data_IF_218074276242
#
_entry.id   IF_218074276242
#
_cell.length_a   1.000
_cell.length_b   1.000
_cell.length_c   1.000
_cell.angle_alpha   90.00
_cell.angle_beta   90.00
_cell.angle_gamma   90.00
#
_symmetry.space_group_name_H-M   'P 1'
#
loop_
_entity.id
_entity.type
_entity.pdbx_description
1 polymer ?
#
# COMPACT_ATOMS: atom_id res chain seq x y z
N UNK A 1 -8.30 27.05 -45.02
CA UNK A 1 -8.23 25.52 -45.11
C UNK A 1 -7.49 24.72 -44.50
N UNK A 2 -5.95 25.25 -44.64
CA UNK A 2 -5.06 24.38 -44.59
C UNK A 2 -4.69 24.58 -43.02
N UNK A 3 -4.85 25.57 -42.24
CA UNK A 3 -4.32 26.13 -41.01
C UNK A 3 -5.05 25.68 -40.27
N UNK A 4 -6.42 25.41 -40.18
CA UNK A 4 -7.39 25.15 -39.09
C UNK A 4 -7.08 23.50 -38.83
N UNK A 5 -6.85 22.48 -40.37
CA UNK A 5 -6.69 21.25 -40.21
C UNK A 5 -5.09 21.35 -39.50
N UNK A 6 -4.43 22.42 -39.49
CA UNK A 6 -2.34 21.78 -38.65
C UNK A 6 -3.23 22.24 -37.10
N UNK A 7 -3.90 23.09 -36.89
CA UNK A 7 -4.17 23.39 -35.84
C UNK A 7 -5.11 22.13 -35.12
N UNK A 8 -6.06 21.59 -35.81
CA UNK A 8 -6.95 20.45 -35.51
C UNK A 8 -6.04 19.09 -34.74
N UNK A 9 -5.20 18.97 -35.73
CA UNK A 9 -4.11 17.94 -35.84
C UNK A 9 -2.58 18.40 -34.87
N UNK A 10 -2.54 19.36 -34.01
CA UNK A 10 -2.22 19.76 -33.16
C UNK A 10 -2.58 19.34 -31.88
N UNK A 11 -3.96 19.73 -31.69
CA UNK A 11 -4.79 19.87 -30.60
C UNK A 11 -5.21 18.14 -30.34
N UNK A 12 -5.24 17.22 -31.43
CA UNK A 12 -5.20 15.73 -31.50
C UNK A 12 -3.78 15.30 -31.02
N UNK A 13 -2.71 15.55 -31.35
CA UNK A 13 -1.73 15.38 -30.95
C UNK A 13 -1.43 15.24 -29.46
N UNK A 14 -2.00 16.83 -29.09
CA UNK A 14 -1.19 17.15 -27.63
C UNK A 14 -2.81 15.87 -26.64
N UNK A 15 -3.86 15.80 -26.99
CA UNK A 15 -4.61 14.95 -26.34
C UNK A 15 -4.22 13.55 -26.38
N UNK A 16 -3.84 12.98 -27.73
CA UNK A 16 -2.20 11.79 -27.57
C UNK A 16 -1.57 11.87 -26.77
N UNK A 17 -0.49 13.05 -26.97
CA UNK A 17 0.31 12.67 -25.76
C UNK A 17 0.08 12.72 -24.18
N UNK A 18 -1.01 13.29 -23.96
CA UNK A 18 -1.91 12.88 -22.81
C UNK A 18 -2.10 11.74 -22.23
N UNK A 19 -3.18 11.12 -22.64
CA UNK A 19 -3.25 9.61 -22.96
C UNK A 19 -2.39 8.73 -23.09
N UNK A 20 -1.60 8.85 -24.01
CA UNK A 20 0.15 8.09 -24.11
C UNK A 20 0.49 8.42 -22.62
N UNK A 21 0.52 9.25 -22.30
CA UNK A 21 1.85 9.64 -20.92
C UNK A 21 0.97 9.11 -19.96
N UNK A 22 -0.07 9.18 -19.85
CA UNK A 22 -0.86 8.43 -18.83
C UNK A 22 -1.29 7.18 -18.60
N UNK A 23 -0.96 6.42 -19.77
CA UNK A 23 -0.86 4.90 -20.11
C UNK A 23 0.72 4.67 -19.88
N UNK A 24 1.65 5.20 -20.06
CA UNK A 24 2.94 5.48 -19.65
C UNK A 24 3.16 5.03 -18.08
N UNK A 25 2.43 6.02 -17.44
CA UNK A 25 2.80 6.38 -15.64
C UNK A 25 2.37 5.28 -14.82
N UNK A 26 0.89 4.98 -15.54
CA UNK A 26 0.56 3.88 -14.97
C UNK A 26 0.75 2.30 -15.12
N UNK A 27 1.74 2.10 -16.14
CA UNK A 27 2.43 0.93 -16.14
C UNK A 27 3.57 1.08 -16.16
N UNK A 28 4.18 2.14 -15.62
CA UNK A 28 5.30 2.11 -15.02
C UNK A 28 5.30 1.83 -13.38
N UNK A 29 4.39 2.90 -12.76
CA UNK A 29 4.39 2.73 -11.40
C UNK A 29 3.85 1.15 -10.86
N UNK A 30 3.28 0.14 -11.59
CA UNK A 30 2.81 -0.88 -11.89
C UNK A 30 4.00 -1.88 -11.59
N UNK A 31 4.76 -1.43 -12.88
CA UNK A 31 5.87 -2.43 -12.84
C UNK A 31 6.97 -2.10 -11.73
N UNK A 32 7.06 -1.26 -11.02
CA UNK A 32 7.83 -0.98 -9.88
C UNK A 32 7.70 -1.84 -8.75
N UNK A 33 6.49 -1.86 -8.33
CA UNK A 33 5.76 -3.44 -7.51
C UNK A 33 6.56 -4.80 -7.23
N UNK A 34 7.30 -4.95 -6.91
CA UNK A 34 7.81 -6.81 -6.73
C UNK A 34 7.34 -6.68 -4.95
N UNK A 35 7.66 -8.36 -5.40
CA UNK A 35 6.48 -9.06 -4.40
C UNK A 35 8.01 -9.51 -3.36
N UNK A 36 7.34 -8.98 -1.93
CA UNK A 36 8.21 -9.24 -1.24
C UNK A 36 8.18 -10.37 0.04
N UNK A 37 9.16 -11.08 0.24
CA UNK A 37 9.05 -12.67 1.08
C UNK A 37 8.35 -12.31 1.98
N UNK A 38 7.94 -13.27 2.82
CA UNK A 38 6.94 -13.79 4.10
C UNK A 38 8.41 -14.87 4.52
N UNK A 39 8.84 -14.24 5.97
CA UNK A 39 9.89 -15.00 6.91
C UNK A 39 9.27 -15.86 7.94
N UNK A 40 8.35 -15.70 8.32
CA UNK A 40 7.68 -16.08 9.69
C UNK A 40 6.29 -17.60 8.84
N UNK A 41 6.43 -18.33 9.97
CA UNK A 41 5.30 -19.49 9.80
C UNK A 41 4.24 -18.97 10.76
N UNK A 42 3.36 -17.92 10.73
CA UNK A 42 2.26 -17.99 11.39
C UNK A 42 0.67 -18.30 10.92
N UNK A 43 0.38 -19.57 11.08
CA UNK A 43 -0.52 -19.82 9.96
C UNK A 43 -2.22 -18.82 10.12
N UNK A 44 -2.14 -18.48 11.55
CA UNK A 44 -3.09 -17.48 12.24
C UNK A 44 -3.35 -16.03 10.86
N UNK A 45 -2.45 -15.75 9.88
CA UNK A 45 -2.41 -14.37 9.53
C UNK A 45 -2.06 -15.17 7.47
N UNK A 46 -2.76 -14.62 7.05
CA UNK A 46 -3.34 -15.53 5.66
C UNK A 46 -2.47 -14.07 4.63
N UNK A 47 -1.64 -13.93 4.38
CA UNK A 47 -1.33 -12.98 3.53
C UNK A 47 -1.75 -12.77 2.05
N UNK A 48 -2.46 -12.23 1.27
CA UNK A 48 -3.13 -12.48 -0.16
C UNK A 48 -2.30 -11.59 -1.42
N UNK A 49 -1.80 -10.51 -0.49
CA UNK A 49 -0.42 -9.50 -1.81
C UNK A 49 0.04 -8.58 -0.43
N UNK A 50 1.94 -9.23 -1.20
CA UNK A 50 2.42 -8.29 -0.53
C UNK A 50 4.19 -7.71 -1.50
N UNK A 51 3.50 -6.33 -1.32
CA UNK A 51 4.37 -5.75 -2.73
C UNK A 51 4.97 -4.78 -2.24
N UNK A 52 6.35 -4.03 -2.61
CA UNK A 52 7.10 -3.31 -2.34
C UNK A 52 8.13 -2.89 -3.40
N UNK A 53 7.92 -1.01 -3.68
CA UNK A 53 8.78 -0.36 -4.65
C UNK A 53 10.06 -0.15 -3.79
N UNK A 54 10.99 0.79 -4.89
CA UNK A 54 12.36 0.58 -3.60
C UNK A 54 11.71 1.71 -2.62
N UNK A 55 10.94 2.42 -2.41
CA UNK A 55 10.46 3.70 -1.66
C UNK A 55 8.48 3.28 -0.29
N UNK A 56 8.38 2.69 -1.73
CA UNK A 56 6.91 2.10 -1.14
C UNK A 56 6.63 0.91 -1.22
N UNK A 57 5.61 0.41 -0.31
CA UNK A 57 4.99 -0.57 -0.05
C UNK A 57 3.66 -0.81 0.26
N UNK A 58 3.15 -2.50 -0.16
CA UNK A 58 1.56 -2.54 0.10
C UNK A 58 1.62 -3.87 0.69
N UNK A 59 0.92 -4.48 1.69
CA UNK A 59 0.44 -5.13 2.21
C UNK A 59 -1.37 -5.72 2.16
N UNK A 60 -1.59 -6.69 1.81
CA UNK A 60 -3.06 -7.06 1.90
C UNK A 60 -3.20 -8.23 2.47
N UNK A 61 -4.08 -9.07 3.37
CA UNK A 61 -4.10 -9.99 4.08
C UNK A 61 -5.54 -9.89 5.36
N UNK A 62 -5.85 -10.87 5.74
CA UNK A 62 -6.34 -11.34 6.87
C UNK A 62 -5.78 -11.77 8.01
N UNK A 63 -6.12 -11.86 8.93
CA UNK A 63 -5.90 -12.09 10.33
C UNK A 63 -6.89 -13.20 11.12
N UNK A 64 -7.06 -14.44 11.78
CA UNK A 64 -8.40 -15.06 11.61
C UNK A 64 -7.56 -15.22 13.46
N UNK A 65 -8.87 -15.08 14.57
CA UNK A 65 -8.75 -16.15 15.72
C UNK A 65 -8.73 -17.22 16.01
N UNK A 66 -8.08 -18.03 16.39
CA UNK A 66 -8.50 -19.65 16.52
C UNK A 66 -8.45 -19.93 18.04
N UNK A 67 -9.57 -20.71 18.21
CA UNK A 67 -9.89 -20.81 19.25
C UNK A 67 -8.78 -21.72 20.32
N UNK A 68 -7.78 -22.29 19.73
CA UNK A 68 -7.11 -22.79 20.60
C UNK A 68 -5.62 -22.09 20.86
N UNK A 69 -5.69 -20.58 20.01
CA UNK A 69 -4.30 -19.76 20.40
C UNK A 69 -4.97 -18.57 20.50
N UNK A 70 -5.88 -17.90 21.58
CA UNK A 70 -6.91 -16.66 21.46
C UNK A 70 -5.82 -15.43 21.01
N UNK A 71 -5.63 -14.97 20.07
CA UNK A 71 -5.11 -13.20 19.95
C UNK A 71 -5.66 -12.03 20.38
N UNK A 72 -6.89 -12.54 21.34
CA UNK A 72 -7.59 -11.02 22.36
C UNK A 72 -6.56 -10.60 23.07
N UNK A 73 -6.23 -9.53 23.16
CA UNK A 73 -5.96 -8.15 24.19
C UNK A 73 -4.68 -8.41 23.42
N UNK A 74 -3.97 -9.07 22.71
CA UNK A 74 -2.72 -9.07 21.72
C UNK A 74 -2.70 -8.30 20.26
N UNK A 75 -1.25 -7.61 19.81
CA UNK A 75 -1.02 -6.95 18.73
C UNK A 75 0.00 -8.01 18.12
N UNK A 76 -0.40 -8.01 16.44
CA UNK A 76 0.27 -8.73 15.09
C UNK A 76 1.30 -7.85 15.04
N UNK A 77 3.02 -7.91 15.19
CA UNK A 77 3.94 -6.56 14.92
C UNK A 77 4.27 -7.58 13.15
N UNK A 78 4.70 -6.42 12.48
CA UNK A 78 5.17 -6.58 11.37
C UNK A 78 6.77 -5.85 11.37
N UNK A 79 7.49 -7.10 11.04
CA UNK A 79 8.97 -6.40 10.95
C UNK A 79 8.96 -6.34 9.25
N UNK A 80 9.64 -5.22 8.68
CA UNK A 80 10.01 -4.95 7.55
C UNK A 80 11.60 -4.83 7.48
N UNK A 81 12.48 -5.77 6.33
CA UNK A 81 13.53 -5.71 6.05
C UNK A 81 13.97 -5.69 4.85
N UNK A 82 15.54 -5.30 4.92
CA UNK A 82 16.01 -5.17 3.33
C UNK A 82 16.57 -6.74 3.11
N UNK A 83 16.97 -6.69 1.79
CA UNK A 83 17.74 -7.98 1.61
C UNK A 83 19.14 -8.29 2.65
N UNK A 84 19.47 -7.45 3.22
CA UNK A 84 20.62 -7.80 4.04
C UNK A 84 20.33 -7.88 5.91
N UNK A 85 18.96 -7.91 5.68
CA UNK A 85 18.67 -8.63 7.41
C UNK A 85 18.74 -7.29 8.24
N UNK A 86 18.58 -5.58 7.46
CA UNK A 86 18.47 -4.80 8.30
C UNK A 86 17.50 -4.36 8.36
N UNK A 87 16.40 -4.18 9.84
CA UNK A 87 14.88 -3.60 10.19
C UNK A 87 15.19 -1.91 9.58
N UNK A 88 13.87 -2.05 8.35
CA UNK A 88 13.93 -0.84 8.34
C UNK A 88 12.69 -0.06 8.78
N UNK A 89 11.78 -0.90 9.77
CA UNK A 89 10.12 -0.50 10.46
C UNK A 89 9.83 -1.69 11.04
N UNK A 90 8.59 -1.03 11.92
CA UNK A 90 7.87 -1.80 12.82
C UNK A 90 6.56 -0.88 12.59
N UNK A 91 5.87 -2.18 12.47
CA UNK A 91 3.89 -1.66 12.66
C UNK A 91 3.32 -2.75 13.51
N UNK A 92 2.57 -1.76 14.03
CA UNK A 92 1.68 -2.65 14.77
C UNK A 92 0.01 -2.72 14.38
N UNK A 93 -0.15 -4.07 13.91
CA UNK A 93 -1.74 -4.26 14.14
C UNK A 93 -2.81 -4.39 15.36
N UNK A 94 -3.59 -3.84 15.49
CA UNK A 94 -4.79 -4.33 16.67
C UNK A 94 -5.52 -4.98 16.57
N UNK A 95 -5.02 -6.09 17.48
CA UNK A 95 -6.27 -7.71 17.03
C UNK A 95 -6.72 -7.54 18.39
N UNK A 96 -7.17 -6.97 19.37
CA UNK A 96 -7.40 -7.03 20.51
C UNK A 96 -8.59 -7.31 21.10
N UNK A 97 -9.46 -6.73 19.88
CA UNK A 97 -10.92 -7.02 19.66
C UNK A 97 -11.79 -8.28 19.20
N UNK A 98 -10.33 -8.75 18.59
CA UNK A 98 -11.30 -9.68 17.46
C UNK A 98 -12.08 -10.73 18.32
N UNK A 99 -13.01 -11.00 18.12
CA UNK A 99 -13.93 -12.29 19.12
C UNK A 99 -13.28 -13.80 18.39
N UNK A 100 -13.39 -14.84 18.90
CA UNK A 100 -13.37 -16.28 18.53
C UNK A 100 -13.63 -16.62 17.30
N UNK A 101 -12.92 -17.02 16.28
CA UNK A 101 -13.05 -17.21 14.89
C UNK A 101 -13.75 -16.32 13.98
N UNK A 102 -13.28 -14.91 14.75
CA UNK A 102 -13.58 -13.72 13.94
C UNK A 102 -12.33 -13.53 12.72
N UNK A 103 -12.79 -12.87 11.66
CA UNK A 103 -11.93 -12.06 10.53
C UNK A 103 -11.40 -11.37 10.42
N UNK A 104 -10.56 -10.15 10.80
CA UNK A 104 -10.36 -9.15 10.45
C UNK A 104 -9.21 -8.90 9.17
N UNK A 105 -9.82 -8.05 8.29
CA UNK A 105 -8.76 -7.82 7.15
C UNK A 105 -7.56 -7.01 7.58
N UNK A 106 -6.63 -6.79 6.81
CA UNK A 106 -5.51 -6.30 6.88
C UNK A 106 -5.53 -5.54 5.54
N UNK A 107 -5.09 -4.47 5.56
CA UNK A 107 -4.88 -3.27 4.39
C UNK A 107 -3.56 -2.26 5.23
N UNK A 108 -2.35 -2.40 4.16
CA UNK A 108 -1.36 -1.41 4.77
C UNK A 108 -0.55 -0.82 3.67
N UNK A 109 -0.30 0.84 4.07
CA UNK A 109 0.22 1.05 2.79
C UNK A 109 1.87 1.53 3.61
N UNK A 110 2.71 1.42 3.52
CA UNK A 110 4.01 2.20 4.10
C UNK A 110 4.81 2.68 3.43
N UNK A 111 5.90 3.25 3.39
CA UNK A 111 6.79 4.67 3.06
C UNK A 111 7.95 3.96 3.00
N UNK A 112 8.76 2.90 3.08
CA UNK A 112 9.90 2.32 3.83
C UNK A 112 10.82 2.05 2.38
N UNK A 113 11.89 2.35 2.50
CA UNK A 113 13.09 2.10 1.18
C UNK A 113 13.71 1.03 1.12
N UNK A 114 13.55 0.43 0.74
CA UNK A 114 14.00 -1.20 -0.21
C UNK A 114 13.99 -2.51 0.70
N UNK A 115 12.94 -2.32 1.02
CA UNK A 115 12.14 -3.32 1.78
C UNK A 115 11.94 -4.87 0.77
N UNK A 116 12.15 -5.89 1.05
CA UNK A 116 12.79 -7.42 0.31
C UNK A 116 11.90 -8.28 1.18
N UNK A 117 11.50 -8.32 2.45
CA UNK A 117 10.54 -9.15 2.95
C UNK A 117 10.28 -8.21 4.23
N UNK A 118 9.80 -9.49 5.01
CA UNK A 118 8.68 -9.13 6.22
C UNK A 118 8.46 -9.96 7.15
N UNK A 119 8.85 -10.28 8.56
CA UNK A 119 7.83 -11.08 9.48
C UNK A 119 7.07 -10.43 10.54
N UNK A 120 5.78 -11.57 10.25
CA UNK A 120 4.64 -10.80 11.32
C UNK A 120 4.87 -12.11 12.46
N UNK A 121 5.15 -11.34 13.74
CA UNK A 121 5.09 -12.04 14.90
C UNK A 121 3.51 -11.59 15.38
N UNK A 122 3.41 -12.09 16.78
CA UNK A 122 1.84 -11.79 17.87
C UNK A 122 2.78 -11.23 19.06
N UNK A 123 2.43 -10.18 19.68
CA UNK A 123 2.82 -9.63 20.45
C UNK A 123 2.04 -9.10 21.90
N UNK A 124 2.07 -8.84 23.39
CA UNK A 124 1.58 -8.94 23.96
C UNK A 124 1.05 -7.31 24.51
N UNK A 125 2.59 -6.42 23.76
CA UNK A 125 2.52 -4.57 23.97
C UNK A 125 3.23 -4.26 22.92
N UNK A 126 2.69 -2.97 22.34
CA UNK A 126 3.19 -2.09 21.46
C UNK A 126 4.63 -1.57 22.22
N UNK A 127 5.86 -1.40 21.42
CA UNK A 127 6.91 -0.66 21.66
C UNK A 127 6.89 0.72 20.86
N UNK A 128 7.55 1.74 21.72
CA UNK A 128 7.55 3.38 21.47
C UNK A 128 7.89 3.08 20.04
N UNK A 129 8.84 2.62 18.98
CA UNK A 129 8.76 2.59 17.94
C UNK A 129 7.62 1.86 16.50
N UNK A 130 6.60 2.08 16.43
CA UNK A 130 5.44 2.31 15.81
C UNK A 130 5.79 3.39 14.44
N UNK A 131 6.32 2.52 13.43
CA UNK A 131 5.44 3.96 12.14
C UNK A 131 4.22 4.19 11.65
N UNK A 132 4.39 5.39 11.33
CA UNK A 132 3.01 5.57 10.82
C UNK A 132 2.86 5.30 9.41
N UNK A 133 1.26 4.81 9.11
CA UNK A 133 1.07 4.12 7.56
C UNK A 133 0.86 5.27 6.82
N UNK A 134 1.03 5.47 5.90
CA UNK A 134 0.47 6.38 4.46
C UNK A 134 -1.42 6.29 4.70
N UNK A 135 -1.53 7.28 4.65
CA UNK A 135 -3.13 7.04 4.48
C UNK A 135 -3.32 6.76 3.09
N UNK A 136 -4.83 6.21 2.85
CA UNK A 136 -5.09 5.39 1.60
C UNK A 136 -5.43 6.93 0.72
N UNK A 137 -4.60 6.73 -0.57
CA UNK A 137 -4.91 7.30 -1.23
C UNK A 137 -5.81 7.72 -1.81
N UNK A 138 -6.33 9.32 -1.97
CA UNK A 138 -7.68 10.23 -2.83
C UNK A 138 -7.68 9.07 -3.82
N UNK A 139 -8.69 9.12 -4.25
CA UNK A 139 -9.39 8.14 -5.51
C UNK A 139 -9.42 9.13 -6.47
N UNK A 140 -9.02 9.16 -7.78
CA UNK A 140 -8.33 10.27 -8.69
C UNK A 140 -9.85 11.25 -8.76
N UNK A 141 -11.10 10.70 -8.81
CA UNK A 141 -12.45 11.41 -8.78
C UNK A 141 -12.38 12.66 -7.74
N UNK A 142 -11.67 12.06 -6.45
CA UNK A 142 -11.36 13.13 -5.56
C UNK A 142 -10.62 14.05 -5.44
N UNK A 143 -9.30 13.74 -6.37
CA UNK A 143 -8.16 14.55 -6.75
C UNK A 143 -8.49 15.54 -7.45
N UNK A 144 -9.73 14.98 -8.69
CA UNK A 144 -10.25 15.76 -9.72
C UNK A 144 -11.14 17.28 -9.20
N UNK A 145 -11.50 17.14 -8.37
CA UNK A 145 -12.62 16.89 -7.70
C UNK A 145 -12.03 18.60 -6.59
N UNK A 146 -11.35 17.92 -5.85
CA UNK A 146 -10.48 19.17 -5.31
C UNK A 146 -9.75 19.92 -6.05
N UNK A 147 -9.18 19.43 -7.07
CA UNK A 147 -8.75 20.40 -8.07
C UNK A 147 -9.43 21.76 -8.50
N UNK A 148 -10.62 21.15 -9.20
CA UNK A 148 -11.49 22.21 -9.99
C UNK A 148 -12.17 23.07 -8.63
N UNK A 149 -12.51 22.48 -7.38
CA UNK A 149 -12.74 23.65 -6.35
C UNK A 149 -11.84 24.43 -6.07
N UNK A 150 -10.08 24.11 -5.68
CA UNK A 150 -9.57 25.35 -6.03
C UNK A 150 -9.28 25.76 -7.03
N UNK A 151 -9.66 25.66 -8.11
CA UNK A 151 -9.61 26.60 -9.33
C UNK A 151 -10.44 27.80 -9.85
N UNK A 152 -11.91 27.57 -8.75
CA UNK A 152 -13.23 28.32 -8.51
C UNK A 152 -12.84 28.97 -7.71
N UNK A 153 -12.01 28.85 -6.16
CA UNK A 153 -11.36 29.62 -4.90
C UNK A 153 -10.48 30.83 -5.73
N UNK A 154 -9.78 30.52 -6.63
CA UNK A 154 -8.17 31.09 -7.02
C UNK A 154 -9.39 32.00 -8.47
#
# INVERSE_FOLDING_TARGET
>A
MSRMKTLCLYVLAIIGFFLFSELLINASLESEYRKIGRKDDLSQVVITQAEATRVNGRIKGSVVNPEDNELTGKYLKFDFYSARDVLKGTKYIDVSELQKNGIQEIEMHFKLENVDYYTVSVVNEKTEKDMELLPQDLNKTQIVLATILTLIII
#
